data_IF_627831216148
#
_entry.id   IF_627831216148
#
_cell.length_a   1.000
_cell.length_b   1.000
_cell.length_c   1.000
_cell.angle_alpha   90.00
_cell.angle_beta   90.00
_cell.angle_gamma   90.00
#
_symmetry.space_group_name_H-M   'P 1'
#
loop_
_entity.id
_entity.type
_entity.pdbx_description
1 polymer ?
#
# COMPACT_ATOMS: atom_id res chain seq x y z
N UNK A 1 -10.41 17.63 -0.37
CA UNK A 1 -8.98 17.67 -1.42
C UNK A 1 -8.01 18.82 -1.33
N UNK A 2 -7.00 18.46 -0.90
CA UNK A 2 -5.50 19.25 -0.27
C UNK A 2 -5.19 19.99 -1.63
N UNK A 3 -5.91 21.48 -1.65
CA UNK A 3 -5.05 22.42 -2.78
C UNK A 3 -4.29 23.07 -2.35
N UNK A 4 -2.91 22.39 -3.23
CA UNK A 4 -1.92 23.18 -2.54
C UNK A 4 -1.56 24.31 -3.75
N UNK A 5 -1.25 25.38 -3.46
CA UNK A 5 -1.05 26.46 -4.68
C UNK A 5 0.65 27.41 -4.42
N UNK A 6 0.98 27.60 -5.87
CA UNK A 6 2.33 27.94 -6.08
C UNK A 6 2.53 29.12 -5.14
N UNK A 7 3.22 30.06 -5.05
CA UNK A 7 3.17 31.59 -5.17
C UNK A 7 2.56 32.64 -5.79
N UNK A 8 2.01 31.89 -6.92
CA UNK A 8 1.23 32.66 -7.40
C UNK A 8 -0.33 32.61 -7.51
N UNK A 9 -0.83 31.24 -6.35
CA UNK A 9 -1.53 30.92 -6.46
C UNK A 9 -2.65 30.10 -7.26
N UNK A 10 -1.65 29.51 -7.86
CA UNK A 10 -2.14 28.43 -9.22
C UNK A 10 -2.03 27.33 -8.23
N UNK A 11 -3.40 25.77 -8.74
CA UNK A 11 -3.36 25.33 -8.22
C UNK A 11 -2.05 24.05 -9.23
N UNK A 12 -0.94 23.69 -7.36
CA UNK A 12 0.04 22.36 -8.19
C UNK A 12 -0.51 21.27 -8.49
N UNK A 13 0.46 20.88 -9.58
CA UNK A 13 0.15 19.33 -9.81
C UNK A 13 1.15 18.39 -9.62
N UNK A 14 2.77 19.03 -8.70
CA UNK A 14 3.20 18.22 -8.00
C UNK A 14 4.12 19.13 -7.27
N UNK A 15 4.62 18.48 -6.37
CA UNK A 15 5.55 19.38 -5.24
C UNK A 15 6.83 18.95 -5.32
N UNK A 16 7.50 19.91 -5.55
CA UNK A 16 9.11 19.32 -5.95
C UNK A 16 10.10 19.69 -4.75
N UNK A 17 9.69 19.37 -3.40
CA UNK A 17 10.36 18.91 -2.44
C UNK A 17 9.09 18.33 -1.73
N UNK A 18 9.18 17.44 -1.24
CA UNK A 18 7.64 16.49 -0.70
C UNK A 18 7.56 17.18 0.53
N UNK A 19 6.18 16.94 0.38
CA UNK A 19 5.18 17.65 2.02
C UNK A 19 5.21 16.56 2.83
N UNK A 20 5.18 16.53 4.13
CA UNK A 20 4.79 15.81 5.06
C UNK A 20 3.04 15.92 4.95
N UNK A 21 2.75 14.75 4.39
CA UNK A 21 1.34 14.59 5.10
C UNK A 21 0.70 13.39 6.15
N UNK A 22 -0.10 14.17 6.92
CA UNK A 22 -0.19 13.08 8.61
C UNK A 22 -1.37 13.74 8.38
N UNK A 23 -2.61 12.18 8.09
CA UNK A 23 -3.88 12.16 8.91
C UNK A 23 -4.06 11.50 9.90
N UNK A 24 -4.84 12.51 11.16
CA UNK A 24 -5.30 11.91 12.58
C UNK A 24 -6.59 10.89 11.85
N UNK A 25 -6.23 9.53 13.16
CA UNK A 25 -7.70 8.80 12.84
C UNK A 25 -8.15 8.77 14.48
N UNK A 26 -9.27 8.18 15.03
CA UNK A 26 -9.41 7.94 16.21
C UNK A 26 -10.46 6.61 16.44
N UNK A 27 -10.50 5.96 17.57
CA UNK A 27 -11.01 4.75 18.05
C UNK A 27 -12.63 4.44 17.03
N UNK A 28 -13.24 5.78 17.30
CA UNK A 28 -14.67 5.59 16.33
C UNK A 28 -14.42 5.40 14.96
N UNK A 29 -13.15 6.17 14.41
CA UNK A 29 -13.95 5.91 12.73
C UNK A 29 -13.10 4.40 12.62
N UNK A 30 -11.77 3.80 13.38
CA UNK A 30 -11.57 2.34 13.31
C UNK A 30 -13.12 1.23 13.59
N UNK A 31 -13.69 1.73 14.48
CA UNK A 31 -14.82 1.07 14.65
C UNK A 31 -16.05 1.22 13.80
N UNK A 32 -15.87 2.29 13.37
CA UNK A 32 -17.38 2.74 12.43
C UNK A 32 -16.40 2.06 10.73
N UNK A 33 -15.26 1.43 11.05
CA UNK A 33 -14.52 0.75 9.85
C UNK A 33 -14.96 -0.46 9.78
N UNK A 34 -15.01 -1.15 10.85
CA UNK A 34 -15.33 -2.35 11.53
C UNK A 34 -13.98 -3.02 11.95
N UNK A 35 -12.79 -2.22 11.76
CA UNK A 35 -11.90 -2.90 12.80
C UNK A 35 -11.42 -2.12 14.16
N UNK A 36 -10.83 -3.17 15.18
CA UNK A 36 -10.46 -2.79 16.38
C UNK A 36 -9.26 -2.41 16.60
N UNK A 37 -8.81 -1.77 17.62
CA UNK A 37 -8.01 -1.06 18.07
C UNK A 37 -6.66 -1.47 17.94
N UNK A 38 -6.45 -2.48 17.98
CA UNK A 38 -4.96 -3.19 17.91
C UNK A 38 -4.71 -3.56 16.32
N UNK A 39 -5.62 -3.16 15.29
CA UNK A 39 -5.47 -2.85 13.88
C UNK A 39 -4.84 -1.84 13.77
N UNK A 40 -4.81 -0.95 14.54
CA UNK A 40 -4.24 0.65 14.09
C UNK A 40 -2.68 0.19 13.22
N UNK A 41 -1.85 -0.07 13.90
CA UNK A 41 -0.64 -0.55 13.50
C UNK A 41 -0.54 -1.02 11.48
N UNK A 42 -2.04 -1.00 11.36
CA UNK A 42 -1.73 -1.64 9.82
C UNK A 42 -2.39 -0.69 8.80
N UNK A 43 -2.83 0.57 9.37
CA UNK A 43 -3.47 1.45 8.81
C UNK A 43 -2.46 1.93 7.36
N UNK A 44 -2.61 2.33 6.28
CA UNK A 44 -1.39 2.71 5.44
C UNK A 44 -2.52 3.72 5.04
N UNK A 45 -1.74 4.74 4.50
CA UNK A 45 -1.94 5.73 3.30
C UNK A 45 -2.65 5.05 2.01
N UNK A 46 -3.62 5.47 1.17
CA UNK A 46 -3.91 5.46 0.13
C UNK A 46 -4.53 6.95 -0.69
N UNK A 47 -3.97 6.59 -2.47
CA UNK A 47 -4.26 7.63 -3.14
C UNK A 47 -4.79 7.31 -3.89
N UNK A 48 -6.25 8.43 -4.41
CA UNK A 48 -6.91 8.10 -5.25
C UNK A 48 -5.99 8.56 -6.95
N UNK A 49 -6.53 7.58 -7.68
CA UNK A 49 -5.73 7.44 -8.73
C UNK A 49 -6.93 7.53 -10.16
N UNK A 50 -7.03 8.59 -10.58
CA UNK A 50 -8.04 9.33 -11.38
C UNK A 50 -8.30 8.51 -12.90
N UNK A 51 -6.70 8.00 -13.45
CA UNK A 51 -6.93 7.24 -14.17
C UNK A 51 -7.17 5.78 -14.65
N UNK A 52 -6.76 5.04 -13.12
CA UNK A 52 -7.29 3.66 -12.56
C UNK A 52 -9.07 3.95 -11.90
N UNK A 53 -9.13 4.62 -11.92
CA UNK A 53 -10.44 5.24 -10.92
C UNK A 53 -10.25 4.03 -9.81
N UNK A 54 -9.55 3.79 -8.80
CA UNK A 54 -9.48 3.09 -7.61
C UNK A 54 -8.10 4.07 -6.56
N UNK A 55 -7.97 3.31 -5.63
CA UNK A 55 -7.33 4.20 -4.31
C UNK A 55 -5.97 3.11 -4.40
N UNK A 56 -4.59 3.64 -4.63
CA UNK A 56 -3.26 3.09 -5.02
C UNK A 56 -2.47 3.10 -3.00
N UNK A 57 -2.33 1.87 -2.91
CA UNK A 57 -1.35 1.62 -1.77
C UNK A 57 -0.20 3.25 -1.98
N UNK A 58 0.35 3.89 -1.23
CA UNK A 58 1.11 4.70 -1.09
C UNK A 58 2.19 4.60 0.30
N UNK A 59 1.94 3.82 1.13
CA UNK A 59 2.58 3.31 2.50
C UNK A 59 1.98 4.01 3.76
N UNK A 60 2.74 4.56 4.49
CA UNK A 60 2.36 5.24 5.64
C UNK A 60 3.13 5.10 7.01
N UNK A 61 3.72 5.89 7.87
CA UNK A 61 3.91 5.07 9.61
C UNK A 61 2.95 5.52 10.56
N UNK A 62 2.80 4.62 11.08
CA UNK A 62 1.73 4.59 12.15
C UNK A 62 2.24 5.04 12.95
N UNK A 63 2.05 6.25 14.00
CA UNK A 63 1.94 6.41 15.13
C UNK A 63 0.91 6.67 16.11
N UNK A 64 0.75 5.72 17.02
CA UNK A 64 -0.28 4.80 17.45
C UNK A 64 -0.51 5.84 18.98
N UNK A 65 0.48 6.32 19.54
CA UNK A 65 0.34 7.92 20.82
C UNK A 65 -0.06 8.86 20.20
N UNK A 66 0.29 8.95 19.01
CA UNK A 66 -0.67 10.82 18.27
C UNK A 66 -1.68 10.12 18.00
N UNK A 67 -2.22 8.96 17.34
CA UNK A 67 -3.38 8.33 16.24
C UNK A 67 -3.50 9.01 15.31
N UNK A 68 -2.21 8.86 14.80
CA UNK A 68 -1.94 9.24 13.28
C UNK A 68 -1.12 8.52 12.12
N UNK A 69 -0.88 8.79 11.31
CA UNK A 69 -0.15 7.85 10.16
C UNK A 69 0.36 9.09 8.99
N UNK A 70 1.59 9.07 8.81
CA UNK A 70 2.26 10.22 8.22
C UNK A 70 2.80 9.52 7.19
N UNK A 71 3.33 10.20 5.76
CA UNK A 71 4.46 10.42 4.93
C UNK A 71 4.81 11.48 4.01
N UNK A 72 5.68 11.39 3.72
CA UNK A 72 6.14 12.68 2.88
C UNK A 72 5.34 12.11 1.00
N UNK A 73 4.71 13.10 0.87
CA UNK A 73 4.32 13.10 -0.78
C UNK A 73 4.11 14.12 -1.51
N UNK A 74 4.51 13.88 -2.65
CA UNK A 74 5.06 14.76 -4.06
C UNK A 74 3.87 15.02 -5.12
N UNK A 75 2.84 14.76 -4.58
CA UNK A 75 1.40 15.01 -5.55
C UNK A 75 0.06 15.53 -4.67
N UNK A 76 -0.46 16.23 -5.04
CA UNK A 76 -2.13 16.71 -4.56
C UNK A 76 -2.80 15.62 -5.21
N UNK A 77 -3.77 15.57 -4.30
CA UNK A 77 -5.13 14.73 -4.43
C UNK A 77 -5.94 14.70 -3.22
N UNK A 78 -6.59 13.23 -3.31
CA UNK A 78 -7.60 12.85 -2.31
C UNK A 78 -6.80 11.71 -1.89
N UNK A 79 -6.56 11.60 -0.58
CA UNK A 79 -5.63 10.63 0.52
C UNK A 79 -6.68 9.91 1.44
N UNK A 80 -6.69 8.55 1.73
CA UNK A 80 -7.75 8.09 2.77
C UNK A 80 -6.52 7.59 3.46
N UNK A 81 -7.18 6.73 5.20
CA UNK A 81 -6.66 5.77 5.77
C UNK A 81 -7.46 4.25 5.35
N UNK A 82 -6.62 3.03 5.16
CA UNK A 82 -7.41 2.05 4.81
C UNK A 82 -6.61 0.98 5.72
N UNK A 83 -7.38 0.12 6.00
CA UNK A 83 -6.49 -1.38 6.14
C UNK A 83 -6.90 -2.02 4.69
N UNK A 84 -5.31 -3.29 4.61
CA UNK A 84 -5.87 -4.55 3.52
C UNK A 84 -5.82 -5.62 4.15
N UNK A 85 -6.83 -6.20 4.27
CA UNK A 85 -7.30 -7.61 4.54
C UNK A 85 -7.27 -8.85 3.73
N UNK A 86 -7.39 -7.93 2.09
CA UNK A 86 -7.24 -9.06 1.29
C UNK A 86 -5.68 -9.54 1.05
N UNK A 87 -5.54 -10.88 1.44
CA UNK A 87 -4.30 -11.29 1.42
C UNK A 87 -4.61 -11.74 -0.61
N UNK A 88 -2.89 -11.54 -0.98
CA UNK A 88 -3.15 -11.69 -2.46
C UNK A 88 -2.97 -13.35 -2.75
N UNK A 89 -3.39 -13.29 -4.06
CA UNK A 89 -3.83 -15.02 -4.15
C UNK A 89 -3.11 -15.28 -5.27
N UNK A 90 -2.45 -16.61 -5.61
CA UNK A 90 -1.24 -17.40 -6.60
C UNK A 90 -2.53 -18.03 -7.46
N UNK A 91 -2.65 -18.06 -8.93
CA UNK A 91 -4.05 -18.80 -9.15
C UNK A 91 -3.40 -19.49 -10.74
N UNK A 92 -1.95 -19.05 -10.81
CA UNK A 92 -1.34 -19.80 -12.22
C UNK A 92 -0.25 -20.48 -11.68
N UNK A 93 -0.10 -21.34 -10.78
CA UNK A 93 1.03 -22.27 -10.56
C UNK A 93 1.38 -23.34 -11.70
N UNK A 94 2.83 -23.61 -12.16
CA UNK A 94 2.51 -24.45 -12.84
C UNK A 94 4.36 -24.41 -13.12
N UNK A 95 5.02 -25.93 -12.87
CA UNK A 95 5.99 -26.77 -13.05
C UNK A 95 5.99 -27.21 -14.82
N UNK A 96 7.00 -26.57 -15.85
CA UNK A 96 7.58 -27.14 -16.28
C UNK A 96 8.80 -27.34 -17.14
N UNK A 97 9.41 -28.41 -17.89
CA UNK A 97 10.84 -28.88 -17.63
C UNK A 97 10.99 -30.33 -16.77
N UNK A 98 10.62 -31.77 -17.31
CA UNK A 98 10.77 -32.40 -16.70
C UNK A 98 12.46 -33.36 -15.99
N UNK A 99 13.31 -32.37 -16.71
CA UNK A 99 14.64 -32.48 -16.27
C UNK A 99 15.02 -32.28 -15.39
N UNK A 100 16.79 -31.89 -15.10
CA UNK A 100 17.23 -31.51 -13.36
C UNK A 100 17.06 -30.43 -13.05
N UNK A 101 16.32 -29.30 -14.65
CA UNK A 101 16.26 -28.05 -14.40
C UNK A 101 14.71 -27.65 -14.23
N UNK A 102 13.61 -27.91 -13.77
CA UNK A 102 12.42 -27.82 -13.68
C UNK A 102 12.08 -26.02 -13.68
N UNK A 103 11.41 -25.54 -14.37
CA UNK A 103 10.96 -24.23 -14.64
C UNK A 103 9.38 -23.69 -13.75
N UNK A 104 9.83 -23.47 -12.35
CA UNK A 104 8.25 -23.10 -11.88
C UNK A 104 7.84 -21.60 -12.57
N UNK A 105 6.59 -21.36 -12.68
CA UNK A 105 5.77 -19.91 -13.15
C UNK A 105 4.41 -19.99 -12.11
N UNK A 106 4.31 -18.54 -11.95
CA UNK A 106 3.32 -18.95 -11.12
C UNK A 106 2.91 -16.94 -11.33
N UNK A 107 1.38 -16.64 -10.94
CA UNK A 107 1.17 -15.18 -11.49
C UNK A 107 0.16 -15.16 -10.04
N UNK A 108 0.84 -14.06 -9.34
CA UNK A 108 0.58 -13.16 -8.37
C UNK A 108 -0.73 -12.31 -8.56
N UNK A 109 -1.65 -12.31 -8.25
CA UNK A 109 -3.07 -11.46 -8.11
C UNK A 109 -3.10 -10.16 -7.14
N UNK A 110 -2.54 -8.87 -7.41
CA UNK A 110 -2.53 -8.38 -5.83
C UNK A 110 -3.91 -7.27 -6.01
N UNK A 111 -5.11 -7.62 -5.61
CA UNK A 111 -6.21 -6.40 -5.23
C UNK A 111 -5.83 -5.58 -4.28
N UNK A 112 -5.24 -4.91 -4.07
CA UNK A 112 -4.75 -3.35 -3.22
C UNK A 112 -3.61 -3.77 -2.28
N UNK A 113 -3.17 -4.69 -2.20
CA UNK A 113 -2.33 -5.14 -1.46
C UNK A 113 -0.92 -4.48 -1.22
N UNK A 114 -0.15 -3.94 -1.87
CA UNK A 114 0.85 -3.53 -2.38
C UNK A 114 2.39 -4.15 -2.18
N UNK A 115 1.64 -5.32 -2.79
CA UNK A 115 3.12 -6.30 -2.14
C UNK A 115 4.20 -5.90 -2.75
N UNK A 116 5.50 -5.67 -1.90
CA UNK A 116 6.96 -5.55 -2.27
C UNK A 116 7.15 -6.90 -2.98
N UNK A 117 7.68 -6.52 -4.05
CA UNK A 117 8.28 -7.97 -4.70
C UNK A 117 9.05 -8.56 -4.22
N UNK A 118 9.87 -7.49 -3.58
CA UNK A 118 11.44 -7.88 -3.21
C UNK A 118 11.36 -8.26 -2.07
N UNK A 119 10.17 -8.66 -1.09
CA UNK A 119 9.61 -9.43 -0.08
C UNK A 119 9.26 -11.15 -0.60
N UNK A 120 9.19 -11.31 -1.87
CA UNK A 120 8.41 -12.51 -1.86
C UNK A 120 9.78 -13.66 -1.73
N UNK A 121 9.67 -14.50 -0.65
CA UNK A 121 10.25 -15.55 -0.57
C UNK A 121 9.37 -17.19 -1.56
N UNK A 122 10.45 -17.65 -2.04
CA UNK A 122 9.90 -19.04 -2.26
C UNK A 122 10.69 -20.26 -1.66
N UNK A 123 10.32 -21.12 -1.23
CA UNK A 123 10.83 -22.01 0.14
C UNK A 123 9.86 -23.12 -0.78
N UNK A 124 11.58 -24.89 -1.15
CA UNK A 124 11.59 -25.53 -1.72
C UNK A 124 12.00 -27.33 -0.56
N UNK A 125 11.14 -27.39 -0.05
CA UNK A 125 11.52 -28.97 0.99
C UNK A 125 12.19 -27.72 2.15
N UNK A 126 11.49 -27.27 2.49
CA UNK A 126 11.95 -25.73 3.88
C UNK A 126 13.29 -25.52 3.55
N UNK A 127 13.82 -25.54 2.20
CA UNK A 127 14.73 -24.41 2.01
C UNK A 127 14.74 -23.25 1.52
N UNK A 128 14.88 -22.05 2.06
CA UNK A 128 14.74 -20.62 1.74
C UNK A 128 15.45 -20.48 0.20
N UNK A 129 14.61 -20.12 -0.36
CA UNK A 129 15.36 -19.79 -1.97
C UNK A 129 15.07 -17.55 -2.05
N UNK A 130 15.92 -16.92 -1.45
CA UNK A 130 15.63 -15.43 -1.47
C UNK A 130 16.39 -14.91 -2.95
N UNK A 131 15.17 -14.04 -3.69
CA UNK A 131 15.19 -13.77 -4.62
C UNK A 131 16.16 -12.27 -4.64
#
# INVERSE_FOLDING_TARGET
MVNVQDGSGQPMSYYPIPMELTIGYTDEMLSAAGFSNDMAAKLNIYRWDGEQACYIYIGGVVDLDQQSVSMPINLPGQYILAIDEIPPEITSFKVSDHSSTPVITYEILDNFSGIDISSITFSLDETEYVH
#
